data_IF_800052395723
#
_entry.id   IF_800052395723
#
_cell.length_a   1.000
_cell.length_b   1.000
_cell.length_c   1.000
_cell.angle_alpha   90.00
_cell.angle_beta   90.00
_cell.angle_gamma   90.00
#
_symmetry.space_group_name_H-M   'P 1'
#
loop_
_entity.id
_entity.type
_entity.pdbx_description
1 polymer ?
2 non-polymer ?
3 non-polymer ?
4 non-polymer ?
5 non-polymer ?
6 water ?
#
# COMPACT_ATOMS: atom_id res chain seq x y z
N UNK A 13 15.82 -23.91 -10.30
CA UNK A 13 14.99 -23.37 -11.42
C UNK A 13 14.23 -22.07 -11.06
N UNK A 14 14.46 -21.55 -9.85
CA UNK A 14 13.82 -20.33 -9.38
C UNK A 14 14.47 -19.14 -10.06
N UNK A 15 13.65 -18.21 -10.55
CA UNK A 15 14.11 -16.91 -11.04
C UNK A 15 13.69 -15.86 -10.02
N UNK A 16 14.64 -14.99 -9.62
CA UNK A 16 14.38 -13.97 -8.58
C UNK A 16 15.06 -12.63 -8.84
N UNK A 17 14.45 -11.55 -8.33
CA UNK A 17 15.02 -10.21 -8.39
C UNK A 17 15.76 -10.00 -7.08
N UNK A 18 17.10 -9.97 -7.17
CA UNK A 18 17.99 -9.94 -6.02
C UNK A 18 18.86 -8.69 -6.10
N UNK A 19 19.01 -7.98 -4.97
CA UNK A 19 19.98 -6.89 -4.85
C UNK A 19 21.07 -7.27 -3.84
N UNK A 20 22.33 -7.08 -4.24
CA UNK A 20 23.49 -7.37 -3.41
C UNK A 20 23.97 -6.16 -2.59
N UNK A 21 23.57 -4.97 -3.03
CA UNK A 21 23.84 -3.73 -2.31
C UNK A 21 22.70 -2.74 -2.48
N UNK A 22 22.62 -1.78 -1.56
CA UNK A 22 21.61 -0.75 -1.60
C UNK A 22 21.99 0.29 -2.66
N UNK A 23 20.97 0.96 -3.21
CA UNK A 23 21.15 1.97 -4.26
C UNK A 23 19.89 2.14 -5.08
N UNK A 24 20.03 2.79 -6.24
CA UNK A 24 18.96 2.93 -7.24
C UNK A 24 18.50 1.55 -7.71
N UNK A 25 17.25 1.11 -7.39
CA UNK A 25 16.75 -0.19 -7.83
C UNK A 25 16.99 -0.49 -9.32
N UNK A 26 16.76 0.52 -10.16
CA UNK A 26 17.09 0.49 -11.58
C UNK A 26 18.51 -0.07 -11.87
N UNK A 27 19.44 0.13 -10.91
CA UNK A 27 20.84 -0.22 -11.06
C UNK A 27 21.33 -1.44 -10.27
N UNK A 28 20.74 -1.69 -9.10
CA UNK A 28 21.22 -2.71 -8.16
C UNK A 28 20.42 -4.02 -8.13
N UNK A 29 19.20 -4.00 -8.69
CA UNK A 29 18.39 -5.21 -8.84
C UNK A 29 18.77 -6.00 -10.12
N UNK A 30 18.94 -7.32 -9.97
CA UNK A 30 19.26 -8.21 -11.06
C UNK A 30 18.49 -9.52 -10.96
N UNK A 31 18.23 -10.12 -12.12
CA UNK A 31 17.48 -11.35 -12.23
C UNK A 31 18.46 -12.52 -12.12
N UNK A 32 18.35 -13.27 -11.01
CA UNK A 32 19.24 -14.41 -10.71
C UNK A 32 18.49 -15.72 -10.67
N UNK A 33 19.23 -16.83 -10.87
CA UNK A 33 18.72 -18.19 -10.72
C UNK A 33 19.11 -18.79 -9.37
N UNK A 34 18.12 -19.00 -8.50
CA UNK A 34 18.30 -19.67 -7.21
C UNK A 34 17.75 -21.09 -7.29
N UNK A 35 18.06 -21.89 -6.26
CA UNK A 35 17.51 -23.22 -6.11
C UNK A 35 16.64 -23.25 -4.85
N UNK A 36 15.64 -24.14 -4.86
CA UNK A 36 14.67 -24.22 -3.78
C UNK A 36 15.22 -24.92 -2.55
N UNK A 37 14.74 -24.48 -1.38
CA UNK A 37 15.03 -25.17 -0.12
C UNK A 37 14.25 -26.50 -0.08
N UNK A 38 14.43 -27.24 1.01
CA UNK A 38 13.69 -28.47 1.26
C UNK A 38 12.45 -28.12 2.08
N UNK A 39 11.38 -28.89 1.88
CA UNK A 39 10.11 -28.65 2.54
C UNK A 39 10.09 -29.41 3.87
N UNK A 40 10.53 -28.74 4.94
CA UNK A 40 10.45 -29.28 6.30
C UNK A 40 9.00 -29.44 6.78
N UNK A 41 8.84 -30.03 7.98
CA UNK A 41 7.55 -30.38 8.55
C UNK A 41 6.48 -29.30 8.56
N UNK A 42 6.89 -28.06 8.88
CA UNK A 42 5.99 -26.91 8.90
C UNK A 42 6.20 -25.90 7.74
N UNK A 43 6.93 -26.31 6.69
CA UNK A 43 7.19 -25.49 5.50
C UNK A 43 6.13 -25.64 4.40
N UNK A 44 6.06 -24.62 3.54
CA UNK A 44 5.16 -24.57 2.38
C UNK A 44 5.91 -24.12 1.13
N UNK A 45 5.79 -24.87 0.03
CA UNK A 45 6.33 -24.47 -1.27
C UNK A 45 5.26 -23.74 -2.03
N UNK A 46 5.57 -22.51 -2.45
CA UNK A 46 4.63 -21.67 -3.17
C UNK A 46 5.18 -21.32 -4.52
N UNK A 47 4.26 -21.04 -5.45
CA UNK A 47 4.54 -20.44 -6.73
C UNK A 47 3.90 -19.08 -6.73
N UNK A 48 4.72 -18.02 -6.87
CA UNK A 48 4.21 -16.65 -6.87
C UNK A 48 3.37 -16.46 -8.15
N UNK A 49 2.27 -15.72 -8.05
CA UNK A 49 1.42 -15.44 -9.20
C UNK A 49 1.56 -13.98 -9.66
N UNK A 50 1.60 -13.06 -8.69
CA UNK A 50 1.80 -11.64 -8.99
C UNK A 50 2.33 -10.92 -7.77
N UNK A 51 3.08 -9.86 -8.00
CA UNK A 51 3.65 -9.04 -6.91
C UNK A 51 3.81 -7.60 -7.37
N UNK A 52 3.16 -6.62 -6.68
CA UNK A 52 3.30 -5.21 -7.04
C UNK A 52 4.67 -4.65 -6.66
N UNK A 53 4.98 -3.47 -7.22
CA UNK A 53 6.14 -2.68 -6.83
C UNK A 53 5.59 -1.52 -6.03
N UNK A 54 5.85 -1.53 -4.72
CA UNK A 54 5.32 -0.55 -3.79
C UNK A 54 6.46 0.38 -3.34
N UNK A 55 6.16 1.63 -2.93
CA UNK A 55 7.17 2.54 -2.38
C UNK A 55 8.09 1.91 -1.33
N UNK A 56 7.53 1.12 -0.41
CA UNK A 56 8.32 0.43 0.62
C UNK A 56 9.38 -0.49 0.01
N UNK A 57 9.03 -1.19 -1.08
CA UNK A 57 10.00 -2.06 -1.75
C UNK A 57 11.18 -1.25 -2.26
N UNK A 58 10.87 -0.08 -2.84
CA UNK A 58 11.87 0.83 -3.39
C UNK A 58 12.79 1.35 -2.27
N UNK A 59 12.18 1.76 -1.14
CA UNK A 59 12.93 2.24 0.01
C UNK A 59 13.87 1.20 0.62
N UNK A 60 13.40 -0.06 0.70
CA UNK A 60 14.26 -1.16 1.14
C UNK A 60 15.50 -1.29 0.28
N UNK A 61 15.30 -1.27 -1.03
CA UNK A 61 16.41 -1.42 -1.98
C UNK A 61 17.38 -0.20 -1.92
N UNK A 62 16.81 1.00 -1.75
CA UNK A 62 17.59 2.24 -1.60
C UNK A 62 18.34 2.29 -0.26
N UNK A 63 17.86 1.52 0.72
CA UNK A 63 18.50 1.38 2.01
C UNK A 63 18.02 2.39 3.04
N UNK A 64 16.89 3.05 2.77
CA UNK A 64 16.26 3.95 3.73
C UNK A 64 14.88 3.44 4.13
N UNK A 65 14.89 2.54 5.10
CA UNK A 65 13.67 1.92 5.58
C UNK A 65 13.92 1.32 6.94
N UNK A 66 12.85 1.20 7.73
CA UNK A 66 12.93 0.72 9.09
C UNK A 66 13.22 -0.76 9.23
N UNK A 67 13.00 -1.51 8.13
CA UNK A 67 13.30 -2.94 8.04
C UNK A 67 14.12 -3.15 6.76
N UNK A 68 15.31 -3.73 6.90
CA UNK A 68 16.24 -3.91 5.77
C UNK A 68 16.74 -5.35 5.74
N UNK A 69 16.07 -6.27 5.02
CA UNK A 69 16.50 -7.67 4.98
C UNK A 69 17.99 -7.82 4.68
N UNK A 70 18.58 -8.90 5.22
CA UNK A 70 20.00 -9.21 5.05
C UNK A 70 20.29 -9.38 3.56
N UNK A 71 21.43 -8.82 3.11
CA UNK A 71 21.90 -8.90 1.73
C UNK A 71 22.79 -10.13 1.52
N UNK A 72 22.80 -10.76 0.32
CA UNK A 72 21.96 -10.34 -0.80
C UNK A 72 20.49 -10.69 -0.55
N UNK A 73 19.56 -9.83 -0.98
CA UNK A 73 18.15 -10.00 -0.64
C UNK A 73 17.26 -10.01 -1.88
N UNK A 74 16.11 -10.68 -1.76
CA UNK A 74 15.08 -10.69 -2.79
C UNK A 74 14.20 -9.46 -2.59
N UNK A 75 13.95 -8.75 -3.69
CA UNK A 75 13.08 -7.61 -3.72
C UNK A 75 11.63 -8.00 -3.49
N UNK A 76 10.86 -7.05 -2.97
CA UNK A 76 9.42 -7.14 -2.84
C UNK A 76 8.93 -7.67 -1.51
N UNK A 77 7.86 -7.03 -1.00
CA UNK A 77 7.28 -7.43 0.27
C UNK A 77 5.86 -7.92 0.14
N UNK A 78 5.21 -7.60 -0.98
CA UNK A 78 3.82 -7.96 -1.25
C UNK A 78 3.68 -8.88 -2.49
N UNK A 79 2.68 -9.76 -2.42
CA UNK A 79 2.31 -10.61 -3.54
C UNK A 79 1.37 -11.72 -3.12
N UNK A 80 0.76 -12.37 -4.11
CA UNK A 80 -0.05 -13.56 -3.90
C UNK A 80 0.61 -14.72 -4.62
N UNK A 81 0.63 -15.88 -3.95
CA UNK A 81 1.19 -17.11 -4.46
C UNK A 81 0.17 -18.24 -4.29
N UNK A 82 0.34 -19.28 -5.10
CA UNK A 82 -0.43 -20.52 -5.01
C UNK A 82 0.41 -21.57 -4.29
N UNK A 83 -0.16 -22.17 -3.23
CA UNK A 83 0.48 -23.29 -2.50
C UNK A 83 0.60 -24.49 -3.42
N UNK A 84 1.83 -25.00 -3.58
CA UNK A 84 2.07 -26.17 -4.44
C UNK A 84 2.32 -27.48 -3.66
N UNK A 85 3.14 -27.39 -2.62
CA UNK A 85 3.48 -28.53 -1.77
C UNK A 85 3.57 -28.07 -0.32
N UNK A 86 3.25 -28.98 0.60
CA UNK A 86 3.31 -28.68 2.02
C UNK A 86 3.96 -29.79 2.84
N UNK A 87 4.63 -29.38 3.94
CA UNK A 87 5.38 -30.28 4.81
C UNK A 87 4.46 -31.23 5.56
N UNK A 88 5.05 -32.28 6.14
CA UNK A 88 4.29 -33.40 6.69
C UNK A 88 3.40 -33.02 7.88
N UNK A 89 3.76 -31.94 8.59
CA UNK A 89 2.99 -31.49 9.76
C UNK A 89 1.93 -30.43 9.49
N UNK A 90 1.74 -30.02 8.23
CA UNK A 90 0.83 -28.93 7.93
C UNK A 90 -0.58 -29.44 7.62
N UNK A 91 -1.57 -28.87 8.32
CA UNK A 91 -2.98 -29.27 8.17
C UNK A 91 -3.89 -28.09 7.76
N UNK A 92 -3.34 -26.86 7.81
CA UNK A 92 -4.08 -25.63 7.60
C UNK A 92 -3.88 -24.89 6.27
N UNK A 93 -2.95 -25.38 5.43
CA UNK A 93 -2.82 -24.94 4.03
C UNK A 93 -2.80 -26.20 3.20
N UNK A 94 -3.27 -26.10 1.95
CA UNK A 94 -3.37 -27.23 1.02
C UNK A 94 -2.92 -26.78 -0.37
N UNK A 95 -2.42 -27.68 -1.24
CA UNK A 95 -2.16 -27.33 -2.64
C UNK A 95 -3.34 -26.61 -3.27
N UNK A 96 -3.08 -25.47 -3.92
CA UNK A 96 -4.11 -24.71 -4.62
C UNK A 96 -4.57 -23.46 -3.89
N UNK A 97 -4.38 -23.44 -2.56
CA UNK A 97 -4.68 -22.29 -1.75
C UNK A 97 -3.88 -21.09 -2.25
N UNK A 98 -4.48 -19.90 -2.19
CA UNK A 98 -3.75 -18.65 -2.37
C UNK A 98 -3.24 -18.17 -1.02
N UNK A 99 -2.01 -17.65 -1.02
CA UNK A 99 -1.39 -17.11 0.18
C UNK A 99 -0.71 -15.78 -0.07
N UNK A 100 -0.60 -14.99 0.98
CA UNK A 100 0.18 -13.76 0.95
C UNK A 100 1.10 -13.78 2.16
N UNK A 101 2.16 -12.95 2.18
CA UNK A 101 3.04 -12.88 3.35
C UNK A 101 2.32 -12.41 4.60
N UNK A 102 2.69 -12.99 5.75
CA UNK A 102 2.16 -12.57 7.05
C UNK A 102 2.69 -11.20 7.48
N UNK A 103 3.90 -10.86 7.04
CA UNK A 103 4.52 -9.56 7.32
C UNK A 103 5.54 -9.27 6.22
N UNK A 104 6.07 -8.04 6.23
CA UNK A 104 7.09 -7.59 5.30
C UNK A 104 8.39 -8.39 5.43
N UNK A 105 9.24 -8.29 4.42
CA UNK A 105 10.60 -8.79 4.44
C UNK A 105 10.80 -10.12 3.76
N UNK A 106 9.71 -10.70 3.24
CA UNK A 106 9.76 -12.06 2.75
C UNK A 106 10.50 -12.25 1.42
N UNK A 107 10.40 -11.27 0.52
CA UNK A 107 10.99 -11.39 -0.81
C UNK A 107 10.05 -12.09 -1.76
N UNK A 108 9.21 -11.30 -2.43
CA UNK A 108 8.10 -11.80 -3.23
C UNK A 108 8.34 -11.74 -4.75
N UNK A 109 9.38 -11.00 -5.16
CA UNK A 109 9.73 -10.85 -6.58
C UNK A 109 10.56 -12.04 -7.09
N UNK A 110 9.90 -13.22 -7.12
CA UNK A 110 10.50 -14.43 -7.60
C UNK A 110 9.43 -15.46 -8.01
N UNK A 111 9.85 -16.55 -8.66
CA UNK A 111 8.90 -17.52 -9.21
C UNK A 111 8.41 -18.54 -8.18
N UNK A 112 9.34 -19.05 -7.35
CA UNK A 112 9.01 -20.04 -6.35
C UNK A 112 9.82 -19.82 -5.08
N UNK A 113 9.29 -20.30 -3.96
CA UNK A 113 9.97 -20.21 -2.66
C UNK A 113 9.42 -21.22 -1.67
N UNK A 114 10.16 -21.42 -0.58
CA UNK A 114 9.74 -22.27 0.50
C UNK A 114 9.69 -21.40 1.74
N UNK A 115 8.52 -21.31 2.36
CA UNK A 115 8.29 -20.48 3.53
C UNK A 115 7.68 -21.31 4.67
N UNK A 116 8.04 -20.95 5.91
CA UNK A 116 7.37 -21.50 7.08
C UNK A 116 5.86 -21.13 6.98
N UNK A 117 4.98 -22.09 7.29
CA UNK A 117 3.54 -21.84 7.19
C UNK A 117 3.12 -20.61 8.03
N UNK A 118 3.85 -20.36 9.13
CA UNK A 118 3.65 -19.21 10.03
C UNK A 118 3.87 -17.86 9.34
N UNK A 119 4.68 -17.89 8.26
CA UNK A 119 5.06 -16.72 7.48
C UNK A 119 4.00 -16.33 6.42
N UNK A 120 2.97 -17.14 6.30
CA UNK A 120 1.95 -17.01 5.26
C UNK A 120 0.57 -16.91 5.84
N UNK A 121 -0.32 -16.21 5.10
CA UNK A 121 -1.72 -16.01 5.42
C UNK A 121 -2.49 -16.44 4.17
N UNK A 122 -3.46 -17.35 4.34
CA UNK A 122 -4.36 -17.72 3.28
C UNK A 122 -5.32 -16.57 2.95
N UNK A 123 -5.50 -16.32 1.65
CA UNK A 123 -6.49 -15.37 1.14
C UNK A 123 -7.49 -16.11 0.25
N UNK A 124 -8.80 -15.79 0.35
CA UNK A 124 -9.78 -16.48 -0.49
C UNK A 124 -9.39 -16.27 -1.94
N UNK A 125 -9.62 -17.30 -2.76
CA UNK A 125 -9.27 -17.27 -4.17
C UNK A 125 -10.45 -16.91 -5.07
N UNK A 126 -11.58 -16.51 -4.47
CA UNK A 126 -12.74 -16.07 -5.23
C UNK A 126 -12.64 -14.59 -5.66
N UNK A 127 -11.79 -13.80 -4.98
CA UNK A 127 -11.54 -12.40 -5.35
C UNK A 127 -10.60 -12.34 -6.55
N UNK A 128 -10.55 -11.21 -7.31
CA UNK A 128 -9.69 -11.16 -8.49
C UNK A 128 -8.24 -11.22 -8.10
N UNK A 129 -7.43 -11.87 -8.95
CA UNK A 129 -6.05 -12.18 -8.61
C UNK A 129 -5.30 -10.91 -8.24
N UNK A 130 -5.48 -9.85 -9.06
CA UNK A 130 -4.80 -8.58 -8.84
C UNK A 130 -5.20 -7.94 -7.53
N UNK A 131 -6.46 -8.16 -7.11
CA UNK A 131 -6.90 -7.75 -5.80
C UNK A 131 -6.15 -8.46 -4.69
N UNK A 132 -6.02 -9.79 -4.78
CA UNK A 132 -5.30 -10.58 -3.78
C UNK A 132 -3.84 -10.14 -3.72
N UNK A 133 -3.27 -9.84 -4.89
CA UNK A 133 -1.87 -9.44 -5.01
C UNK A 133 -1.56 -8.10 -4.32
N UNK A 134 -2.58 -7.26 -4.18
CA UNK A 134 -2.45 -5.89 -3.66
C UNK A 134 -3.25 -5.65 -2.37
N UNK A 135 -3.86 -6.71 -1.83
CA UNK A 135 -4.76 -6.57 -0.69
C UNK A 135 -3.99 -6.30 0.59
N UNK A 136 -2.82 -6.92 0.71
CA UNK A 136 -2.09 -7.00 1.95
C UNK A 136 -1.42 -5.72 2.42
N UNK A 137 -1.23 -4.75 1.53
CA UNK A 137 -0.54 -3.52 1.88
C UNK A 137 -1.47 -2.28 1.81
N UNK A 138 -1.81 -1.83 0.61
CA UNK A 138 -2.49 -0.52 0.50
C UNK A 138 -3.86 -0.43 1.14
N UNK A 139 -4.79 -1.36 0.83
CA UNK A 139 -6.09 -1.40 1.53
C UNK A 139 -6.00 -1.60 3.03
N UNK A 140 -5.05 -2.42 3.50
CA UNK A 140 -4.86 -2.62 4.93
C UNK A 140 -4.40 -1.32 5.61
N UNK A 141 -3.48 -0.62 4.96
CA UNK A 141 -2.94 0.65 5.48
C UNK A 141 -4.07 1.67 5.59
N UNK A 142 -4.85 1.78 4.53
CA UNK A 142 -5.99 2.69 4.49
C UNK A 142 -6.97 2.39 5.62
N UNK A 143 -7.39 1.13 5.73
CA UNK A 143 -8.36 0.74 6.74
C UNK A 143 -7.83 1.03 8.14
N UNK A 144 -6.57 0.64 8.39
CA UNK A 144 -6.00 0.78 9.71
C UNK A 144 -5.94 2.27 10.11
N UNK A 145 -5.51 3.12 9.17
CA UNK A 145 -5.41 4.55 9.47
C UNK A 145 -6.78 5.19 9.75
N UNK A 146 -7.81 4.72 9.05
CA UNK A 146 -9.17 5.19 9.28
C UNK A 146 -9.78 4.75 10.63
N UNK A 147 -9.30 3.63 11.18
CA UNK A 147 -9.85 3.07 12.42
C UNK A 147 -9.07 3.38 13.70
N UNK A 148 -7.74 3.48 13.59
CA UNK A 148 -6.87 3.39 14.77
C UNK A 148 -6.49 4.69 15.48
N UNK A 149 -6.94 5.83 14.95
CA UNK A 149 -6.49 7.14 15.46
C UNK A 149 -7.61 8.06 15.92
N UNK A 150 -8.62 8.24 15.08
CA UNK A 150 -9.79 9.01 15.47
C UNK A 150 -10.99 8.07 15.26
N UNK A 151 -11.97 8.15 16.15
CA UNK A 151 -13.18 7.36 16.05
C UNK A 151 -14.12 8.14 15.15
N UNK A 152 -14.22 7.71 13.90
CA UNK A 152 -15.01 8.40 12.89
C UNK A 152 -16.36 7.72 12.72
N UNK A 153 -17.41 8.54 12.54
CA UNK A 153 -18.75 8.06 12.35
C UNK A 153 -19.25 8.51 10.98
N UNK A 154 -20.28 7.86 10.41
CA UNK A 154 -20.83 8.31 9.13
C UNK A 154 -21.13 9.80 9.14
N UNK A 155 -20.64 10.50 8.11
CA UNK A 155 -20.78 11.95 7.99
C UNK A 155 -19.53 12.75 8.32
N UNK A 156 -18.61 12.15 9.08
CA UNK A 156 -17.36 12.80 9.45
C UNK A 156 -16.47 12.88 8.22
N UNK A 157 -15.56 13.87 8.21
CA UNK A 157 -14.69 14.09 7.07
C UNK A 157 -13.28 13.62 7.35
N UNK A 158 -12.57 13.32 6.26
CA UNK A 158 -11.16 12.97 6.28
C UNK A 158 -10.51 13.74 5.14
N UNK A 159 -9.31 14.27 5.39
CA UNK A 159 -8.52 14.92 4.36
C UNK A 159 -7.22 14.13 4.18
N UNK A 160 -6.74 14.04 2.95
CA UNK A 160 -5.48 13.31 2.67
C UNK A 160 -4.80 13.96 1.51
N UNK A 161 -3.48 13.73 1.36
CA UNK A 161 -2.74 14.08 0.17
C UNK A 161 -2.26 12.82 -0.57
N UNK A 162 -1.61 13.03 -1.72
CA UNK A 162 -1.21 11.97 -2.62
C UNK A 162 -2.39 11.07 -2.88
N UNK A 163 -3.55 11.69 -3.16
CA UNK A 163 -4.81 10.95 -3.12
C UNK A 163 -4.89 9.95 -4.26
N UNK A 164 -4.12 10.19 -5.33
CA UNK A 164 -4.04 9.27 -6.47
C UNK A 164 -3.13 8.06 -6.27
N UNK A 165 -2.42 7.98 -5.14
CA UNK A 165 -1.53 6.85 -4.83
C UNK A 165 -2.34 5.60 -4.53
N UNK A 166 -1.65 4.45 -4.38
CA UNK A 166 -2.29 3.20 -3.99
C UNK A 166 -3.08 3.31 -2.69
N UNK A 167 -2.42 3.82 -1.64
CA UNK A 167 -3.10 4.03 -0.39
C UNK A 167 -4.22 5.07 -0.54
N UNK A 168 -3.96 6.14 -1.28
CA UNK A 168 -4.93 7.21 -1.46
C UNK A 168 -6.25 6.74 -2.05
N UNK A 169 -6.16 5.92 -3.10
CA UNK A 169 -7.35 5.35 -3.75
C UNK A 169 -8.08 4.40 -2.83
N UNK A 170 -7.33 3.65 -2.01
CA UNK A 170 -7.94 2.74 -1.06
C UNK A 170 -8.66 3.49 0.07
N UNK A 171 -8.06 4.62 0.52
CA UNK A 171 -8.70 5.47 1.50
C UNK A 171 -10.03 5.99 0.93
N UNK A 172 -10.02 6.47 -0.32
CA UNK A 172 -11.23 6.99 -0.94
C UNK A 172 -12.34 5.95 -0.85
N UNK A 173 -12.03 4.71 -1.26
CA UNK A 173 -13.05 3.67 -1.34
C UNK A 173 -13.54 3.20 0.03
N UNK A 174 -12.59 2.98 0.94
CA UNK A 174 -12.91 2.46 2.27
C UNK A 174 -13.61 3.53 3.09
N UNK A 175 -13.12 4.77 2.98
CA UNK A 175 -13.78 5.90 3.64
C UNK A 175 -15.23 6.01 3.15
N UNK A 176 -15.43 5.91 1.84
CA UNK A 176 -16.78 5.93 1.27
C UNK A 176 -17.65 4.79 1.83
N UNK A 177 -17.07 3.60 1.93
CA UNK A 177 -17.77 2.43 2.45
C UNK A 177 -18.18 2.59 3.92
N UNK A 178 -17.42 3.40 4.66
CA UNK A 178 -17.67 3.74 6.05
C UNK A 178 -18.63 4.93 6.21
N UNK A 179 -19.07 5.50 5.09
CA UNK A 179 -19.95 6.67 5.09
C UNK A 179 -19.26 8.00 5.45
N UNK A 180 -17.96 8.07 5.21
CA UNK A 180 -17.13 9.24 5.53
C UNK A 180 -17.06 10.13 4.30
N UNK A 181 -16.70 11.39 4.50
CA UNK A 181 -16.71 12.37 3.42
C UNK A 181 -15.26 12.82 3.22
N UNK A 182 -14.69 12.56 2.04
CA UNK A 182 -13.25 12.82 1.83
C UNK A 182 -12.94 14.09 1.01
N UNK A 183 -11.91 14.80 1.47
CA UNK A 183 -11.23 15.87 0.76
C UNK A 183 -9.86 15.32 0.37
N UNK A 184 -9.61 15.28 -0.94
CA UNK A 184 -8.52 14.53 -1.52
C UNK A 184 -7.58 15.47 -2.26
N UNK A 185 -6.42 15.73 -1.66
CA UNK A 185 -5.43 16.62 -2.25
C UNK A 185 -4.57 15.82 -3.21
N UNK A 186 -4.31 16.42 -4.37
CA UNK A 186 -3.44 15.86 -5.39
C UNK A 186 -2.51 16.92 -5.90
N UNK A 187 -1.52 16.49 -6.68
CA UNK A 187 -0.61 17.41 -7.30
C UNK A 187 -1.26 18.04 -8.53
N UNK A 188 -0.94 19.31 -8.77
CA UNK A 188 -1.37 20.05 -9.92
C UNK A 188 -0.85 19.37 -11.22
N UNK A 189 -1.74 19.21 -12.21
CA UNK A 189 -1.41 18.57 -13.47
C UNK A 189 -2.35 18.97 -14.60
N UNK A 190 -1.98 18.77 -15.89
CA UNK A 190 -2.82 19.19 -17.02
C UNK A 190 -4.17 18.47 -17.12
N UNK A 191 -4.22 17.20 -16.70
CA UNK A 191 -5.41 16.37 -16.85
C UNK A 191 -6.12 16.27 -15.51
N UNK A 192 -6.19 17.40 -14.79
CA UNK A 192 -6.75 17.41 -13.46
C UNK A 192 -8.23 17.07 -13.46
N UNK A 193 -8.98 17.59 -14.43
CA UNK A 193 -10.40 17.32 -14.52
C UNK A 193 -10.66 15.81 -14.64
N UNK A 194 -9.94 15.15 -15.55
CA UNK A 194 -10.06 13.70 -15.70
C UNK A 194 -9.74 12.95 -14.42
N UNK A 195 -8.66 13.35 -13.73
CA UNK A 195 -8.24 12.69 -12.50
C UNK A 195 -9.31 12.86 -11.44
N UNK A 196 -9.82 14.09 -11.35
CA UNK A 196 -10.85 14.44 -10.39
C UNK A 196 -12.11 13.58 -10.57
N UNK A 197 -12.58 13.43 -11.82
CA UNK A 197 -13.79 12.66 -12.08
C UNK A 197 -13.59 11.19 -11.69
N UNK A 198 -12.41 10.68 -12.01
CA UNK A 198 -12.03 9.33 -11.71
C UNK A 198 -12.03 9.04 -10.21
N UNK A 199 -11.40 9.91 -9.42
CA UNK A 199 -11.40 9.76 -7.98
C UNK A 199 -12.82 9.91 -7.41
N UNK A 200 -13.60 10.84 -7.96
CA UNK A 200 -15.00 10.97 -7.55
C UNK A 200 -15.85 9.69 -7.81
N UNK A 201 -15.57 8.98 -8.90
CA UNK A 201 -16.28 7.75 -9.22
C UNK A 201 -15.90 6.60 -8.29
N UNK A 202 -14.74 6.70 -7.65
CA UNK A 202 -14.34 5.76 -6.60
C UNK A 202 -14.97 6.08 -5.26
N UNK A 203 -15.60 7.26 -5.17
CA UNK A 203 -16.25 7.74 -3.97
C UNK A 203 -15.78 9.04 -3.35
N UNK A 204 -14.76 9.70 -3.94
CA UNK A 204 -14.25 10.97 -3.36
C UNK A 204 -15.33 12.02 -3.42
N UNK A 205 -15.49 12.78 -2.33
CA UNK A 205 -16.42 13.87 -2.37
C UNK A 205 -15.83 15.12 -3.05
N UNK A 206 -14.62 15.51 -2.65
CA UNK A 206 -13.93 16.62 -3.32
C UNK A 206 -12.49 16.27 -3.60
N UNK A 207 -11.98 16.85 -4.69
CA UNK A 207 -10.61 16.69 -5.12
C UNK A 207 -10.06 18.09 -5.35
N UNK A 208 -8.98 18.40 -4.64
CA UNK A 208 -8.31 19.70 -4.73
C UNK A 208 -6.83 19.53 -4.94
N UNK A 209 -6.19 20.56 -5.51
CA UNK A 209 -4.75 20.58 -5.76
C UNK A 209 -3.96 21.12 -4.52
N UNK A 210 -2.66 20.78 -4.45
CA UNK A 210 -1.74 21.38 -3.47
C UNK A 210 -1.76 22.92 -3.55
N UNK A 211 -1.89 23.48 -4.76
CA UNK A 211 -1.98 24.92 -4.99
C UNK A 211 -3.21 25.52 -4.29
N UNK A 212 -4.35 24.84 -4.44
CA UNK A 212 -5.60 25.23 -3.79
C UNK A 212 -5.47 25.15 -2.28
N UNK A 213 -4.85 24.06 -1.81
CA UNK A 213 -4.68 23.79 -0.39
C UNK A 213 -3.93 24.90 0.30
N UNK A 214 -2.94 25.49 -0.40
CA UNK A 214 -2.09 26.55 0.15
C UNK A 214 -2.78 27.91 0.34
N UNK A 215 -3.94 28.11 -0.30
CA UNK A 215 -4.67 29.37 -0.19
C UNK A 215 -5.14 29.54 1.25
N UNK A 216 -4.90 30.70 1.91
CA UNK A 216 -5.45 30.96 3.24
C UNK A 216 -6.96 30.66 3.34
N UNK A 217 -7.72 31.24 2.39
CA UNK A 217 -9.19 31.16 2.31
C UNK A 217 -9.75 29.74 2.36
N UNK A 218 -9.06 28.82 1.68
CA UNK A 218 -9.54 27.47 1.42
C UNK A 218 -9.87 26.65 2.68
N UNK A 219 -9.33 27.06 3.83
CA UNK A 219 -9.56 26.41 5.14
C UNK A 219 -11.05 26.26 5.51
N UNK A 220 -11.85 27.24 5.09
CA UNK A 220 -13.30 27.24 5.28
C UNK A 220 -13.99 27.50 3.93
N UNK A 221 -13.71 26.61 2.97
CA UNK A 221 -14.16 26.75 1.59
C UNK A 221 -15.36 25.84 1.28
N UNK A 222 -15.26 24.57 1.70
CA UNK A 222 -16.35 23.60 1.52
C UNK A 222 -17.34 23.73 2.68
N UNK A 223 -18.21 24.75 2.58
CA UNK A 223 -19.18 25.13 3.62
C UNK A 223 -20.07 23.97 4.08
N UNK A 224 -20.45 23.11 3.14
CA UNK A 224 -21.39 22.03 3.41
C UNK A 224 -20.77 20.74 3.89
N UNK A 225 -19.54 20.81 4.43
CA UNK A 225 -19.00 19.67 5.12
C UNK A 225 -18.23 20.00 6.39
N UNK A 226 -18.24 19.06 7.37
CA UNK A 226 -17.59 19.32 8.66
C UNK A 226 -16.09 19.35 8.50
N UNK A 227 -15.44 20.03 9.43
CA UNK A 227 -13.99 20.05 9.46
C UNK A 227 -13.52 18.64 9.80
N UNK A 228 -12.47 18.14 9.11
CA UNK A 228 -11.94 16.81 9.40
C UNK A 228 -11.16 16.76 10.72
N UNK A 229 -11.32 15.66 11.45
CA UNK A 229 -10.56 15.38 12.66
C UNK A 229 -9.38 14.51 12.34
N UNK A 230 -9.30 14.00 11.09
CA UNK A 230 -8.22 13.14 10.63
C UNK A 230 -7.69 13.58 9.29
N UNK A 231 -6.36 13.70 9.20
CA UNK A 231 -5.62 14.04 8.00
C UNK A 231 -4.57 12.94 7.80
N UNK A 232 -4.46 12.49 6.55
CA UNK A 232 -3.53 11.43 6.16
C UNK A 232 -2.49 12.01 5.19
N UNK A 233 -1.22 11.90 5.58
CA UNK A 233 -0.12 12.57 4.93
C UNK A 233 0.95 11.60 4.48
N UNK A 234 1.43 11.80 3.25
CA UNK A 234 2.65 11.11 2.82
C UNK A 234 3.54 11.99 1.98
N UNK A 235 3.37 13.30 2.13
CA UNK A 235 4.16 14.28 1.35
C UNK A 235 5.20 15.07 2.15
N UNK A 236 4.85 15.48 3.36
CA UNK A 236 5.77 16.30 4.13
C UNK A 236 5.98 17.75 3.66
N UNK A 237 7.00 18.40 4.23
CA UNK A 237 7.31 19.80 4.03
C UNK A 237 6.13 20.74 4.23
N UNK A 238 6.12 21.85 3.49
CA UNK A 238 5.03 22.84 3.50
C UNK A 238 3.67 22.21 3.23
N UNK A 239 3.61 21.27 2.28
CA UNK A 239 2.36 20.56 2.01
C UNK A 239 1.75 19.91 3.24
N UNK A 240 2.60 19.30 4.08
CA UNK A 240 2.11 18.67 5.30
C UNK A 240 1.58 19.73 6.28
N UNK A 241 2.22 20.91 6.30
CA UNK A 241 1.74 21.98 7.17
C UNK A 241 0.34 22.44 6.73
N UNK A 242 0.13 22.52 5.42
CA UNK A 242 -1.13 22.99 4.88
C UNK A 242 -2.25 22.00 5.13
N UNK A 243 -1.92 20.71 5.10
CA UNK A 243 -2.85 19.66 5.47
C UNK A 243 -3.26 19.79 6.93
N UNK A 244 -2.25 19.94 7.81
CA UNK A 244 -2.50 20.17 9.25
C UNK A 244 -3.46 21.29 9.51
N UNK A 245 -3.27 22.39 8.79
CA UNK A 245 -4.06 23.58 8.94
C UNK A 245 -5.54 23.34 8.72
N UNK A 246 -5.88 22.26 8.00
CA UNK A 246 -7.27 21.98 7.70
C UNK A 246 -8.00 21.25 8.81
N UNK A 247 -7.26 20.77 9.79
CA UNK A 247 -7.84 19.96 10.86
C UNK A 247 -8.68 20.77 11.85
N UNK A 248 -9.76 20.15 12.35
CA UNK A 248 -10.48 20.62 13.52
C UNK A 248 -9.55 20.61 14.72
N UNK A 249 -9.79 21.54 15.64
CA UNK A 249 -9.08 21.58 16.90
C UNK A 249 -9.07 20.19 17.52
N UNK A 250 -7.90 19.74 17.99
CA UNK A 250 -7.76 18.43 18.60
C UNK A 250 -7.58 17.26 17.61
N UNK A 251 -7.55 17.54 16.32
CA UNK A 251 -7.46 16.51 15.28
C UNK A 251 -6.07 15.93 15.16
N UNK A 252 -5.96 14.82 14.41
CA UNK A 252 -4.72 14.10 14.22
C UNK A 252 -4.34 14.05 12.76
N UNK A 253 -3.06 14.32 12.47
CA UNK A 253 -2.45 14.06 11.18
C UNK A 253 -1.55 12.81 11.32
N UNK A 254 -1.86 11.78 10.52
CA UNK A 254 -1.12 10.53 10.49
C UNK A 254 -0.26 10.49 9.25
N UNK A 255 1.06 10.32 9.45
CA UNK A 255 2.01 10.23 8.36
C UNK A 255 2.37 8.74 8.13
N UNK A 256 2.26 8.29 6.87
CA UNK A 256 2.50 6.91 6.52
C UNK A 256 3.50 6.70 5.39
N UNK A 257 4.01 7.79 4.82
CA UNK A 257 5.07 7.73 3.85
C UNK A 257 5.72 9.07 3.73
N UNK A 258 6.72 9.16 2.85
CA UNK A 258 7.38 10.41 2.55
C UNK A 258 8.83 10.16 2.20
N UNK A 259 9.64 11.23 2.29
CA UNK A 259 11.05 11.23 1.90
C UNK A 259 11.92 11.79 3.02
N UNK A 260 13.21 11.42 3.02
CA UNK A 260 14.14 11.85 4.06
C UNK A 260 14.31 13.36 4.10
N UNK A 261 14.40 13.98 2.91
CA UNK A 261 14.70 15.41 2.82
C UNK A 261 13.48 16.31 2.89
N UNK A 262 12.29 15.71 3.11
CA UNK A 262 11.07 16.46 3.25
C UNK A 262 10.41 16.07 4.57
N UNK A 263 10.98 16.46 5.73
CA UNK A 263 10.34 16.19 7.02
C UNK A 263 9.00 16.89 7.11
N UNK A 264 8.15 16.36 7.99
CA UNK A 264 6.90 16.97 8.37
C UNK A 264 7.18 18.21 9.23
N UNK A 265 6.47 19.31 8.93
CA UNK A 265 6.69 20.59 9.53
C UNK A 265 5.37 21.01 10.17
N UNK A 266 5.43 21.27 11.48
CA UNK A 266 4.27 21.65 12.28
C UNK A 266 4.51 22.97 12.98
N UNK A 267 3.68 23.96 12.67
CA UNK A 267 3.84 25.25 13.27
C UNK A 267 3.47 25.18 14.75
N UNK A 268 4.17 25.96 15.55
CA UNK A 268 3.98 26.01 16.99
C UNK A 268 2.54 26.37 17.31
N UNK A 269 1.97 27.35 16.59
CA UNK A 269 0.57 27.74 16.82
C UNK A 269 -0.43 26.60 16.62
N UNK A 270 -0.19 25.72 15.64
CA UNK A 270 -1.07 24.62 15.34
C UNK A 270 -0.98 23.56 16.43
N UNK A 271 0.22 23.28 16.91
CA UNK A 271 0.37 22.31 18.00
C UNK A 271 -0.27 22.86 19.30
N UNK A 272 0.06 24.11 19.64
CA UNK A 272 -0.32 24.67 20.93
C UNK A 272 -1.80 25.10 20.90
N UNK A 273 -2.16 26.04 20.02
CA UNK A 273 -3.47 26.68 20.13
C UNK A 273 -4.61 25.83 19.54
N UNK A 274 -4.28 25.04 18.52
CA UNK A 274 -5.23 24.12 17.89
C UNK A 274 -5.13 22.69 18.43
N UNK A 275 -4.13 22.41 19.28
CA UNK A 275 -4.02 21.14 19.99
C UNK A 275 -4.04 19.97 19.04
N UNK A 276 -3.33 20.12 17.93
CA UNK A 276 -3.24 19.08 16.92
C UNK A 276 -2.24 17.99 17.39
N UNK A 277 -2.44 16.77 16.88
CA UNK A 277 -1.56 15.63 17.17
C UNK A 277 -0.92 15.15 15.88
N UNK A 278 0.37 14.85 15.92
CA UNK A 278 1.05 14.21 14.78
C UNK A 278 1.46 12.82 15.19
N UNK A 279 1.13 11.86 14.32
CA UNK A 279 1.43 10.46 14.49
C UNK A 279 1.99 9.82 13.22
N UNK A 280 2.58 8.64 13.39
CA UNK A 280 2.95 7.80 12.29
C UNK A 280 2.10 6.55 12.26
N UNK A 281 2.13 5.87 11.11
CA UNK A 281 1.56 4.56 10.97
C UNK A 281 2.49 3.74 10.11
N UNK A 282 2.79 2.52 10.58
CA UNK A 282 3.64 1.55 9.87
C UNK A 282 2.99 0.18 9.91
N UNK A 283 2.46 -0.25 8.76
CA UNK A 283 1.66 -1.47 8.68
C UNK A 283 2.48 -2.70 9.17
N UNK A 284 3.76 -2.76 8.78
CA UNK A 284 4.62 -3.87 9.19
C UNK A 284 4.72 -4.00 10.71
N UNK A 285 4.83 -2.87 11.41
CA UNK A 285 4.83 -2.90 12.86
C UNK A 285 3.48 -3.38 13.40
N UNK A 286 2.38 -2.92 12.78
CA UNK A 286 1.05 -3.37 13.18
C UNK A 286 0.96 -4.91 13.11
N UNK A 287 1.44 -5.45 11.99
CA UNK A 287 1.41 -6.89 11.71
C UNK A 287 2.29 -7.63 12.71
N UNK A 288 3.47 -7.05 13.02
CA UNK A 288 4.38 -7.64 13.98
C UNK A 288 3.70 -7.68 15.34
N UNK A 289 3.05 -6.59 15.72
CA UNK A 289 2.40 -6.44 17.02
C UNK A 289 1.14 -7.29 17.20
N UNK A 290 0.55 -7.75 16.08
CA UNK A 290 -0.73 -8.46 16.12
C UNK A 290 -0.55 -9.89 15.64
N UNK A 291 -1.54 -10.73 15.93
CA UNK A 291 -1.46 -12.15 15.63
C UNK A 291 -1.78 -12.34 14.15
N UNK A 292 -1.34 -13.46 13.53
CA UNK A 292 -1.77 -13.78 12.17
C UNK A 292 -3.31 -13.80 12.04
N UNK A 293 -4.00 -14.35 13.05
CA UNK A 293 -5.47 -14.35 13.06
C UNK A 293 -6.10 -12.95 12.99
N UNK A 294 -5.47 -11.97 13.64
CA UNK A 294 -5.95 -10.58 13.62
C UNK A 294 -5.75 -9.96 12.24
N UNK A 295 -4.64 -10.32 11.58
CA UNK A 295 -4.38 -9.89 10.21
C UNK A 295 -5.35 -10.58 9.24
N UNK A 296 -5.57 -11.88 9.44
CA UNK A 296 -6.56 -12.61 8.66
C UNK A 296 -7.96 -11.98 8.77
N UNK A 297 -8.35 -11.52 9.96
CA UNK A 297 -9.66 -10.89 10.13
C UNK A 297 -9.76 -9.60 9.31
N UNK A 298 -8.67 -8.84 9.26
CA UNK A 298 -8.60 -7.63 8.43
C UNK A 298 -8.75 -7.98 6.95
N UNK A 299 -8.04 -9.03 6.51
CA UNK A 299 -8.13 -9.51 5.13
C UNK A 299 -9.55 -9.91 4.78
N UNK A 300 -10.24 -10.62 5.68
CA UNK A 300 -11.61 -11.10 5.42
C UNK A 300 -12.58 -9.91 5.32
N UNK A 301 -12.40 -8.93 6.20
CA UNK A 301 -13.10 -7.66 6.13
C UNK A 301 -12.99 -7.05 4.72
N UNK A 302 -11.75 -6.89 4.23
CA UNK A 302 -11.50 -6.30 2.93
C UNK A 302 -12.04 -7.17 1.78
N UNK A 303 -11.94 -8.49 1.92
CA UNK A 303 -12.55 -9.42 0.97
C UNK A 303 -14.06 -9.23 0.87
N UNK A 304 -14.71 -9.00 2.00
CA UNK A 304 -16.15 -8.71 2.00
C UNK A 304 -16.44 -7.38 1.29
N UNK A 305 -15.62 -6.35 1.54
CA UNK A 305 -15.80 -5.09 0.83
C UNK A 305 -15.66 -5.31 -0.68
N UNK A 306 -14.70 -6.14 -1.08
CA UNK A 306 -14.53 -6.45 -2.49
C UNK A 306 -15.80 -7.13 -3.06
N UNK A 307 -16.27 -8.20 -2.40
CA UNK A 307 -17.43 -8.93 -2.90
C UNK A 307 -18.70 -8.09 -2.91
N UNK A 308 -18.80 -7.15 -1.95
CA UNK A 308 -19.91 -6.22 -1.85
C UNK A 308 -19.84 -5.05 -2.86
N UNK A 309 -18.79 -5.04 -3.70
CA UNK A 309 -18.54 -4.01 -4.69
C UNK A 309 -18.17 -2.65 -4.10
N UNK A 310 -17.65 -2.66 -2.87
CA UNK A 310 -17.26 -1.47 -2.14
C UNK A 310 -15.76 -1.17 -2.24
N UNK A 311 -14.98 -2.12 -2.77
CA UNK A 311 -13.55 -1.97 -2.98
C UNK A 311 -13.19 -2.70 -4.27
N UNK A 312 -12.44 -2.02 -5.15
CA UNK A 312 -11.92 -2.54 -6.41
C UNK A 312 -10.46 -2.16 -6.56
N UNK A 313 -9.67 -3.02 -7.22
CA UNK A 313 -8.22 -2.80 -7.34
C UNK A 313 -7.95 -1.67 -8.33
N UNK A 314 -6.88 -0.87 -8.16
CA UNK A 314 -6.65 0.26 -9.07
C UNK A 314 -6.24 -0.25 -10.43
N UNK A 315 -6.16 0.67 -11.39
CA UNK A 315 -5.64 0.40 -12.72
C UNK A 315 -4.18 -0.01 -12.57
N UNK A 316 -3.81 -1.16 -13.16
CA UNK A 316 -2.49 -1.76 -13.04
C UNK A 316 -1.93 -2.08 -14.42
N UNK A 317 -0.61 -1.89 -14.59
CA UNK A 317 0.12 -2.40 -15.74
C UNK A 317 0.80 -3.70 -15.33
N UNK A 318 0.35 -4.81 -15.92
CA UNK A 318 0.95 -6.11 -15.70
C UNK A 318 2.27 -6.20 -16.49
N UNK A 319 3.37 -6.50 -15.79
CA UNK A 319 4.68 -6.66 -16.41
C UNK A 319 5.28 -8.01 -16.03
N UNK A 320 5.69 -8.83 -17.02
CA UNK A 320 6.37 -10.09 -16.72
C UNK A 320 7.64 -9.83 -15.90
N UNK A 321 7.95 -10.73 -14.97
CA UNK A 321 9.17 -10.69 -14.14
C UNK A 321 10.42 -10.36 -14.96
N UNK A 322 10.53 -10.96 -16.15
CA UNK A 322 11.63 -10.74 -17.08
C UNK A 322 11.82 -9.29 -17.50
N UNK A 323 10.71 -8.54 -17.58
CA UNK A 323 10.75 -7.14 -18.02
C UNK A 323 10.72 -6.20 -16.81
N UNK A 324 11.25 -6.68 -15.69
CA UNK A 324 11.23 -5.94 -14.42
C UNK A 324 11.90 -4.57 -14.51
N UNK A 325 12.94 -4.48 -15.34
CA UNK A 325 13.68 -3.24 -15.54
C UNK A 325 12.70 -2.10 -15.84
N UNK A 326 11.87 -2.26 -16.87
CA UNK A 326 10.92 -1.22 -17.28
C UNK A 326 9.87 -0.92 -16.22
N UNK A 327 9.53 -1.94 -15.42
CA UNK A 327 8.56 -1.79 -14.34
C UNK A 327 9.12 -0.91 -13.22
N UNK A 328 10.38 -1.17 -12.83
CA UNK A 328 11.08 -0.33 -11.87
C UNK A 328 11.13 1.11 -12.39
N UNK A 329 11.61 1.27 -13.63
CA UNK A 329 11.67 2.55 -14.32
C UNK A 329 10.37 3.33 -14.12
N UNK A 330 9.24 2.69 -14.46
CA UNK A 330 7.92 3.32 -14.39
C UNK A 330 7.50 3.77 -12.99
N UNK A 331 7.81 2.97 -11.97
CA UNK A 331 7.42 3.29 -10.59
C UNK A 331 8.28 4.39 -9.92
N UNK A 332 9.45 4.69 -10.49
CA UNK A 332 10.30 5.80 -10.04
C UNK A 332 9.66 7.15 -10.39
N UNK A 333 9.17 7.24 -11.63
CA UNK A 333 8.49 8.40 -12.18
C UNK A 333 7.73 9.24 -11.15
N UNK A 334 8.01 10.57 -11.05
CA UNK A 334 7.24 11.45 -10.16
C UNK A 334 5.72 11.34 -10.31
N UNK A 335 5.23 11.46 -11.55
CA UNK A 335 3.83 11.19 -11.91
C UNK A 335 3.78 9.79 -12.51
N UNK A 336 3.55 8.79 -11.66
CA UNK A 336 3.65 7.36 -11.99
C UNK A 336 2.63 6.97 -13.07
N UNK A 337 3.12 6.77 -14.31
CA UNK A 337 2.31 6.39 -15.48
C UNK A 337 1.04 5.65 -15.08
N UNK A 338 1.22 4.51 -14.42
CA UNK A 338 0.17 3.73 -13.77
C UNK A 338 0.89 2.66 -12.93
N UNK A 339 0.25 2.22 -11.84
CA UNK A 339 0.84 1.24 -10.94
C UNK A 339 1.38 0.04 -11.74
N UNK A 340 2.58 -0.43 -11.35
CA UNK A 340 3.25 -1.56 -11.97
C UNK A 340 3.07 -2.78 -11.11
N UNK A 341 2.72 -3.90 -11.73
CA UNK A 341 2.64 -5.16 -11.02
C UNK A 341 3.40 -6.22 -11.80
N UNK A 342 4.29 -6.94 -11.10
CA UNK A 342 5.06 -8.02 -11.69
C UNK A 342 4.18 -9.26 -11.69
N UNK A 343 4.11 -9.94 -12.84
CA UNK A 343 3.31 -11.14 -12.99
C UNK A 343 4.20 -12.28 -13.38
N UNK A 344 3.93 -13.44 -12.79
CA UNK A 344 4.66 -14.68 -13.08
C UNK A 344 3.84 -15.64 -13.93
N UNK A 345 2.56 -15.30 -14.18
CA UNK A 345 1.70 -16.11 -15.07
C UNK A 345 1.54 -15.42 -16.40
N UNK A 346 1.53 -16.22 -17.46
CA UNK A 346 1.06 -15.80 -18.76
C UNK A 346 -0.45 -15.51 -18.66
N UNK A 347 -0.90 -14.46 -19.35
CA UNK A 347 -2.33 -14.12 -19.40
C UNK A 347 -2.89 -14.39 -20.80
N UNK A 348 -4.19 -14.11 -21.00
CA UNK A 348 -4.85 -14.31 -22.31
C UNK A 348 -4.17 -13.48 -23.40
N UNK A 349 -3.82 -12.23 -23.06
CA UNK A 349 -3.04 -11.36 -23.93
C UNK A 349 -1.55 -11.40 -23.55
N UNK A 350 -0.72 -11.84 -24.50
CA UNK A 350 0.72 -11.92 -24.31
C UNK A 350 1.32 -10.53 -24.14
N UNK A 351 2.30 -10.42 -23.24
CA UNK A 351 3.08 -9.20 -23.02
C UNK A 351 4.56 -9.53 -23.27
N UNK A 352 5.09 -9.08 -24.41
CA UNK A 352 6.52 -9.19 -24.72
C UNK A 352 7.38 -8.38 -23.73
X LIG B 1 3.43 -4.78 5.61
X LIG C 1 -1.41 11.22 20.52
X LIG D 1 -14.26 18.91 -5.79
X LIG E 1 -0.42 15.61 -3.19
X LIG F 1 -6.83 9.78 -14.92
X LIG F 1 -8.21 9.17 -14.99
X LIG F 1 -6.93 11.29 -15.12
X LIG F 1 -5.94 9.18 -16.00
X LIG F 1 -6.21 9.51 -13.55
X LIG G 1 12.46 7.69 5.60
X LIG G 1 13.84 7.35 5.54
X LIG G 1 11.71 7.25 4.35
X LIG G 1 12.30 6.06 3.84
X LIG G 1 10.23 7.05 4.57
X LIG G 1 9.80 5.78 4.10
X LIG H 1 3.87 1.80 13.57
X LIG H 1 4.85 1.80 14.60
X LIG H 1 2.46 1.69 14.11
X LIG H 1 1.61 2.41 13.23
X LIG H 1 1.95 0.26 14.25
X LIG H 1 0.52 0.20 14.33
X LIG I 1 -1.16 12.81 -6.63
X LIG I 1 -1.33 13.16 -7.82
X LIG I 1 -1.78 11.86 -6.08
X LIG I 1 -0.13 13.56 -5.81
X LIG J 1 10.35 -3.07 17.33
X LIG J 1 10.35 -2.26 16.37
X LIG J 1 9.45 -3.92 17.53
X LIG J 1 11.53 -3.02 18.30
#
# INVERSE_FOLDING_TARGET
MASSYSASAEPARVRALVYGHHGDPAKVVELKNLELAAVRGSDVRVKMLAAPINPSDINMIQGNYGLLPELPAVGGNEGVAQVVAVGSNVTGLKPGDWVIPANAGLGTWRTEAVFSEEALIQVPSDIPLQSAATLGVNPCTAYRMLMDFEQLQPGDSVIQNASNSGVGQAVIQIAAALGLRTINVVRDRPDIQKLSDRLKSLGAEHVITEEELRRPEMKNFFKDMPQPRLALNCVGGKSSTELLRQLARGGTMVTYGGMAKQPVVASVSLLIFKDLKLRGFWLSQWKKDHSPDQFKELILTLCDLIRRGQLTAPACSQVPLQDYQSALEASMKPFISSKQILTMLEHHHHHH
CL CL
CL CL
CL CL
CL CL
PO4 P O1 O2 O3 O4
GOL C1 O1 C2 O2 C3 O3
GOL C1 O1 C2 O2 C3 O3
ACY C O OXT CH3
ACY C O OXT CH3
#
